data_IF_938374562487
#
_entry.id   IF_938374562487
#
_cell.length_a   1.000
_cell.length_b   1.000
_cell.length_c   1.000
_cell.angle_alpha   90.00
_cell.angle_beta   90.00
_cell.angle_gamma   90.00
#
_symmetry.space_group_name_H-M   'P 1'
#
loop_
_entity.id
_entity.type
_entity.pdbx_description
1 polymer ?
#
# COMPACT_ATOMS: atom_id res chain seq x y z
N UNK A 1 6.60 -3.91 29.30
CA UNK A 1 7.76 -3.39 28.80
C UNK A 1 6.99 -2.79 27.38
N UNK A 2 7.18 -1.58 26.79
CA UNK A 2 6.64 -0.66 25.68
C UNK A 2 6.64 -1.89 24.70
N UNK A 3 5.17 -1.78 23.13
CA UNK A 3 5.31 -2.26 22.73
C UNK A 3 6.36 -1.87 21.36
N UNK A 4 6.81 -2.49 20.60
CA UNK A 4 7.59 -2.08 19.46
C UNK A 4 7.28 -0.60 18.96
N UNK A 5 8.20 0.26 18.81
CA UNK A 5 7.85 1.28 17.50
C UNK A 5 7.65 1.52 16.44
N UNK A 6 6.42 2.41 16.09
CA UNK A 6 5.49 2.38 14.66
C UNK A 6 5.36 3.93 14.28
N UNK A 7 6.43 3.85 13.24
CA UNK A 7 6.02 4.56 12.44
C UNK A 7 4.88 4.46 10.95
N UNK A 8 3.92 5.40 11.10
CA UNK A 8 2.83 5.25 9.87
C UNK A 8 3.54 6.27 8.84
N UNK A 9 3.50 5.77 7.22
CA UNK A 9 4.12 7.05 6.11
C UNK A 9 2.87 7.12 5.35
N UNK A 10 2.71 8.32 5.04
CA UNK A 10 1.87 8.91 4.79
C UNK A 10 2.62 9.76 2.93
N UNK A 11 2.08 9.32 1.86
CA UNK A 11 2.39 10.44 0.68
C UNK A 11 1.44 11.42 0.95
N UNK A 12 1.85 12.39 0.22
CA UNK A 12 0.44 13.66 0.20
C UNK A 12 1.15 14.38 -0.87
N UNK A 13 0.32 14.81 -2.27
CA UNK A 13 0.80 14.96 -3.29
C UNK A 13 -0.32 15.91 -4.09
N UNK A 14 0.15 16.70 -5.13
CA UNK A 14 -0.69 18.15 -5.79
C UNK A 14 -2.72 17.02 -6.05
N UNK A 15 -2.27 15.90 -6.04
CA UNK A 15 -3.96 15.52 -6.59
C UNK A 15 -4.99 15.09 -5.17
N UNK A 16 -3.60 15.10 -3.94
CA UNK A 16 -4.68 15.02 -2.69
C UNK A 16 -5.73 16.07 -2.17
N UNK A 17 -7.45 15.99 -1.84
CA UNK A 17 -8.03 16.66 -1.62
C UNK A 17 -8.08 16.95 -0.27
N UNK A 18 -8.46 17.87 0.69
CA UNK A 18 -8.51 18.49 1.70
C UNK A 18 -9.29 17.75 2.79
N UNK A 19 -10.35 17.15 2.17
CA UNK A 19 -11.45 16.50 2.76
C UNK A 19 -10.82 14.94 3.19
N UNK A 20 -9.90 14.35 2.09
CA UNK A 20 -10.03 13.16 2.03
C UNK A 20 -8.90 13.04 3.00
N UNK A 21 -7.63 13.71 3.05
CA UNK A 21 -6.57 13.87 4.25
C UNK A 21 -7.34 14.14 5.35
N UNK A 22 -8.25 15.17 5.68
CA UNK A 22 -8.26 15.49 6.52
C UNK A 22 -8.78 13.66 7.46
N UNK A 23 -9.87 13.23 6.94
CA UNK A 23 -10.52 11.78 7.14
C UNK A 23 -9.40 10.44 7.29
N UNK A 24 -8.30 10.76 6.84
CA UNK A 24 -7.33 9.73 6.89
C UNK A 24 -6.13 10.24 8.04
N UNK A 25 -5.80 11.48 8.32
CA UNK A 25 -5.47 12.12 9.35
C UNK A 25 -5.98 11.90 10.96
N UNK A 26 -7.39 11.86 10.68
CA UNK A 26 -8.61 11.83 11.87
C UNK A 26 -8.54 10.44 12.72
N UNK A 27 -8.60 9.08 11.37
CA UNK A 27 -8.40 7.84 11.59
C UNK A 27 -7.18 7.46 12.38
N UNK A 28 -6.40 7.93 12.14
CA UNK A 28 -4.92 7.98 12.69
C UNK A 28 -4.77 8.36 13.57
N UNK A 29 -5.42 9.27 14.04
CA UNK A 29 -5.66 9.73 15.45
C UNK A 29 -6.12 9.10 16.71
N UNK A 30 -7.49 8.66 15.47
CA UNK A 30 -8.41 7.88 16.66
C UNK A 30 -7.99 6.30 16.57
N UNK A 31 -6.69 5.98 16.72
CA UNK A 31 -6.27 4.49 16.93
C UNK A 31 -6.33 3.87 17.75
N UNK A 32 -6.63 2.61 18.82
CA UNK A 32 -6.48 2.80 20.16
C UNK A 32 -5.06 2.37 20.48
N UNK A 33 -4.67 1.53 19.81
CA UNK A 33 -3.06 1.93 19.80
C UNK A 33 -2.52 3.17 19.23
N UNK A 34 -2.19 4.07 19.32
CA UNK A 34 -1.39 5.19 18.56
C UNK A 34 -0.28 4.83 18.05
N UNK A 35 0.20 5.53 16.86
CA UNK A 35 1.83 5.42 16.13
C UNK A 35 2.58 6.39 17.26
N UNK A 36 3.72 5.90 16.94
CA UNK A 36 4.96 7.18 17.83
C UNK A 36 4.99 7.97 16.89
N UNK A 37 5.11 7.87 15.57
CA UNK A 37 5.39 8.67 14.66
C UNK A 37 4.28 8.78 13.34
N UNK A 38 3.66 9.93 12.83
CA UNK A 38 3.32 9.69 11.96
C UNK A 38 3.77 11.11 10.93
N UNK A 39 4.96 10.32 9.87
CA UNK A 39 5.68 10.81 8.81
C UNK A 39 4.83 11.06 7.36
N UNK A 40 4.58 12.38 7.36
CA UNK A 40 3.62 12.61 5.89
C UNK A 40 5.22 13.29 5.27
N UNK A 41 4.78 12.62 3.69
CA UNK A 41 5.86 13.22 2.60
C UNK A 41 5.05 13.78 1.41
N UNK A 42 5.51 15.12 1.45
CA UNK A 42 4.74 16.32 0.97
C UNK A 42 5.34 15.82 -0.68
N UNK A 43 4.78 15.17 -1.51
CA UNK A 43 6.07 15.23 -3.07
C UNK A 43 5.60 16.29 -3.58
N UNK A 44 6.10 17.12 -3.33
CA UNK A 44 5.83 18.80 -4.39
C UNK A 44 5.01 19.61 -3.77
N UNK A 45 4.70 20.47 -4.72
CA UNK A 45 3.74 21.87 -4.05
C UNK A 45 2.33 20.84 -4.23
N UNK A 46 1.31 21.15 -2.75
CA UNK A 46 0.41 20.85 -2.94
C UNK A 46 -0.86 22.31 -2.69
N UNK A 47 -2.45 21.58 -2.64
CA UNK A 47 -3.28 23.03 -2.57
C UNK A 47 -3.57 24.05 -1.41
N UNK A 48 -3.33 24.88 -1.41
CA UNK A 48 -3.37 25.86 -0.11
C UNK A 48 -4.18 25.40 1.12
N UNK A 49 -5.09 24.50 0.67
CA UNK A 49 -6.18 23.65 2.22
C UNK A 49 -5.60 22.63 2.11
N UNK A 50 -4.88 21.85 1.40
CA UNK A 50 -4.13 20.45 2.07
C UNK A 50 -2.72 21.47 2.38
N UNK A 51 -1.98 22.38 2.52
CA UNK A 51 -1.11 22.70 2.75
C UNK A 51 -1.62 23.18 4.70
N UNK A 52 -2.24 24.25 4.35
CA UNK A 52 -3.02 24.57 5.82
C UNK A 52 -3.36 23.30 7.00
N UNK A 53 -4.01 22.20 6.15
CA UNK A 53 -3.79 20.82 7.35
C UNK A 53 -2.78 20.40 7.45
N UNK A 54 -2.00 20.15 6.89
CA UNK A 54 -0.30 19.34 7.07
C UNK A 54 0.32 20.74 8.22
N UNK A 55 0.37 21.58 8.12
CA UNK A 55 0.97 22.88 8.89
C UNK A 55 0.24 23.09 9.85
N UNK A 56 -0.78 22.35 9.97
CA UNK A 56 -1.64 22.78 11.73
C UNK A 56 -1.62 21.66 12.00
N UNK A 57 -1.53 19.95 11.41
CA UNK A 57 -1.32 18.96 12.16
C UNK A 57 -0.17 18.94 12.38
N UNK A 58 1.50 19.28 12.18
CA UNK A 58 2.76 19.70 12.68
C UNK A 58 2.89 20.17 13.92
N UNK A 59 2.12 21.55 13.49
CA UNK A 59 2.25 22.33 15.03
C UNK A 59 1.60 21.81 16.22
N UNK A 60 0.04 21.01 16.22
CA UNK A 60 -0.80 20.49 17.14
C UNK A 60 -0.79 19.26 18.08
N UNK A 61 0.19 18.55 16.78
CA UNK A 61 0.45 16.78 16.83
C UNK A 61 2.13 16.41 16.86
N UNK A 62 2.66 16.25 17.96
CA UNK A 62 3.89 15.97 18.26
C UNK A 62 4.47 14.74 17.54
N UNK A 63 3.47 14.26 17.40
CA UNK A 63 3.67 12.73 16.78
C UNK A 63 4.02 12.98 15.04
N UNK A 64 3.60 14.21 15.12
CA UNK A 64 3.46 14.68 13.12
C UNK A 64 4.83 15.13 12.49
N UNK A 65 5.35 14.05 11.61
CA UNK A 65 6.42 14.92 10.93
C UNK A 65 6.48 15.01 9.82
N UNK A 66 6.81 15.97 9.03
CA UNK A 66 6.54 16.37 7.08
C UNK A 66 8.10 16.09 6.46
N UNK A 67 8.05 15.44 6.00
CA UNK A 67 9.11 15.33 4.69
C UNK A 67 8.51 15.95 3.58
N UNK A 68 9.02 17.51 3.75
CA UNK A 68 8.52 18.12 2.14
C UNK A 68 9.19 18.16 1.17
N UNK A 69 9.31 17.81 0.15
CA UNK A 69 10.23 18.13 -1.24
C UNK A 69 9.91 18.75 -2.32
N UNK A 70 10.49 19.54 -2.56
CA UNK A 70 10.23 20.48 -3.76
C UNK A 70 9.53 20.36 -5.33
N UNK A 71 9.69 18.57 -5.54
CA UNK A 71 9.06 18.80 -6.62
C UNK A 71 8.11 17.31 -6.73
N UNK A 72 7.30 17.23 -7.24
CA UNK A 72 6.34 15.58 -7.30
C UNK A 72 7.17 14.82 -8.37
N UNK A 73 7.87 13.64 -8.01
CA UNK A 73 8.57 12.48 -8.32
C UNK A 73 7.92 11.49 -8.23
N UNK A 74 6.46 11.16 -7.77
CA UNK A 74 5.65 10.17 -8.03
C UNK A 74 5.91 9.38 -6.53
N UNK A 75 4.37 8.59 -6.43
CA UNK A 75 4.83 8.38 -5.17
C UNK A 75 5.79 7.02 -4.83
N UNK A 76 6.32 6.20 -5.69
CA UNK A 76 7.68 5.24 -5.62
C UNK A 76 8.98 6.15 -4.64
N UNK A 77 9.19 7.17 -5.37
CA UNK A 77 10.43 8.26 -5.02
C UNK A 77 9.89 8.64 -3.89
N UNK A 78 8.70 9.23 -3.51
CA UNK A 78 8.29 9.93 -2.25
C UNK A 78 8.17 9.06 -0.75
N UNK A 79 7.98 7.75 -1.79
CA UNK A 79 7.66 7.07 -0.34
C UNK A 79 9.12 6.00 -0.38
N UNK A 80 9.93 5.63 -1.11
CA UNK A 80 11.72 5.58 -0.78
C UNK A 80 12.11 7.01 0.07
N UNK A 81 12.01 7.75 0.07
CA UNK A 81 12.80 8.91 -0.13
C UNK A 81 12.06 8.84 1.71
N UNK A 82 10.65 8.86 2.77
CA UNK A 82 10.72 8.75 3.45
C UNK A 82 10.69 7.53 4.48
N UNK A 83 10.54 6.77 3.96
CA UNK A 83 10.92 5.28 4.35
C UNK A 83 12.45 5.57 4.73
N UNK A 84 13.28 5.95 4.36
CA UNK A 84 15.11 6.09 4.60
C UNK A 84 15.53 6.76 5.80
N UNK A 85 14.21 7.73 5.99
CA UNK A 85 14.60 8.82 7.05
C UNK A 85 13.86 7.43 8.55
N UNK A 86 12.65 6.63 8.41
CA UNK A 86 12.34 5.40 9.51
C UNK A 86 13.24 4.91 10.74
N UNK A 87 12.85 5.32 11.56
CA UNK A 87 14.25 5.02 12.42
C UNK A 87 13.33 4.09 13.64
N UNK A 88 12.25 3.43 13.62
CA UNK A 88 11.32 2.76 14.19
C UNK A 88 11.66 1.54 14.18
N UNK A 89 11.12 0.28 14.83
CA UNK A 89 11.10 -1.37 14.32
C UNK A 89 10.30 -1.23 13.18
N UNK A 90 9.04 -0.94 13.17
CA UNK A 90 8.07 -1.19 13.01
C UNK A 90 7.22 0.01 11.85
N UNK A 91 6.90 -0.26 10.26
CA UNK A 91 6.17 1.17 9.96
C UNK A 91 5.00 0.36 9.72
N UNK A 92 4.17 1.34 9.74
CA UNK A 92 2.41 1.12 8.16
C UNK A 92 2.69 1.98 7.27
N UNK A 93 1.69 1.53 6.51
CA UNK A 93 1.83 1.93 5.07
C UNK A 93 0.05 2.93 5.57
N UNK A 94 -0.11 4.16 4.95
CA UNK A 94 -0.99 4.70 4.68
C UNK A 94 -1.55 5.79 3.39
N UNK A 95 -2.44 5.42 2.83
CA UNK A 95 -2.69 6.12 1.60
C UNK A 95 -3.59 7.60 1.92
N UNK A 96 -3.36 8.67 1.36
CA UNK A 96 -3.86 9.72 1.88
C UNK A 96 -5.53 10.32 1.46
N UNK A 97 -6.24 9.20 0.86
CA UNK A 97 -7.62 9.41 0.74
C UNK A 97 -8.03 7.88 0.82
N UNK A 98 -7.46 7.35 2.45
CA UNK A 98 -7.89 5.80 3.01
C UNK A 98 -8.25 6.08 4.43
N UNK A 99 -9.13 5.27 5.04
CA UNK A 99 -9.21 5.83 6.26
C UNK A 99 -8.93 4.63 7.31
N UNK A 100 -8.01 3.83 7.88
CA UNK A 100 -8.18 3.06 8.77
C UNK A 100 -8.77 2.41 10.17
N UNK A 101 -9.19 1.64 9.78
CA UNK A 101 -10.38 1.08 11.64
C UNK A 101 -9.39 0.99 13.06
N UNK A 102 -10.33 1.79 13.61
CA UNK A 102 -9.71 2.22 15.17
C UNK A 102 -8.57 1.00 15.61
N UNK A 103 -9.08 -0.12 15.47
CA UNK A 103 -8.31 -0.96 15.68
C UNK A 103 -7.30 -1.75 15.24
N UNK A 104 -6.86 -0.66 13.81
CA UNK A 104 -5.96 -1.32 13.15
C UNK A 104 -5.08 -2.02 13.02
N UNK A 105 -4.13 -0.48 14.09
CA UNK A 105 -2.80 -0.91 14.41
C UNK A 105 -2.32 -1.70 16.05
N UNK A 106 -3.32 -1.87 16.54
CA UNK A 106 -3.27 -3.12 17.77
C UNK A 106 -3.72 -4.35 17.21
N UNK A 107 -4.30 -4.71 16.22
CA UNK A 107 -4.73 -6.02 15.82
C UNK A 107 -3.42 -6.52 14.71
N UNK A 108 -2.97 -5.73 14.06
CA UNK A 108 -1.83 -5.95 13.27
C UNK A 108 -0.08 -6.48 14.52
N UNK A 109 -0.28 -5.38 15.67
CA UNK A 109 1.02 -5.38 16.05
C UNK A 109 0.85 -6.46 16.84
N UNK A 110 -0.20 -6.78 17.73
CA UNK A 110 -0.49 -8.09 18.26
C UNK A 110 -0.26 -9.31 17.40
N UNK A 111 -1.10 -9.27 15.77
CA UNK A 111 -0.28 -10.19 15.03
C UNK A 111 0.67 -11.00 15.06
N UNK A 112 1.57 -9.36 14.53
CA UNK A 112 3.55 -9.81 14.88
C UNK A 112 4.46 -10.41 15.75
N UNK A 113 3.69 -9.90 16.91
CA UNK A 113 4.04 -10.69 18.28
C UNK A 113 3.65 -11.95 17.97
N UNK A 114 2.12 -12.55 18.10
CA UNK A 114 1.89 -14.01 17.93
C UNK A 114 2.62 -14.64 16.50
N UNK A 115 3.57 -13.92 15.52
CA UNK A 115 3.82 -14.42 14.60
C UNK A 115 5.14 -13.78 14.20
N UNK A 116 6.36 -14.35 15.02
CA UNK A 116 7.30 -13.51 14.98
C UNK A 116 8.39 -13.89 13.89
N UNK A 117 8.28 -14.83 13.33
CA UNK A 117 8.78 -15.23 11.64
C UNK A 117 8.26 -13.91 10.37
N UNK A 118 7.21 -13.04 10.71
CA UNK A 118 6.65 -12.51 10.19
C UNK A 118 6.91 -11.71 9.85
N UNK A 119 7.62 -10.98 8.83
CA UNK A 119 8.29 -9.65 8.22
C UNK A 119 7.15 -8.69 7.91
N UNK A 120 6.33 -8.84 7.14
CA UNK A 120 5.47 -8.39 6.62
C UNK A 120 4.04 -8.73 7.08
N UNK A 121 2.91 -7.90 7.65
CA UNK A 121 1.42 -8.17 7.63
C UNK A 121 0.70 -7.53 7.10
N UNK A 122 0.09 -7.81 5.95
CA UNK A 122 -1.46 -7.04 5.40
C UNK A 122 -2.79 -6.99 5.82
N UNK A 123 -3.64 -6.94 5.65
CA UNK A 123 -5.42 -7.06 5.79
C UNK A 123 -5.88 -7.19 4.46
N UNK A 124 -7.16 -7.73 4.73
CA UNK A 124 -8.99 -7.12 3.97
C UNK A 124 -9.07 -5.90 4.24
N UNK A 125 -9.73 -5.36 3.35
CA UNK A 125 -10.40 -4.39 3.02
C UNK A 125 -11.58 -3.88 2.99
N UNK A 126 -12.09 -2.83 2.84
CA UNK A 126 -13.21 -2.74 2.91
C UNK A 126 -13.21 -1.71 1.65
N UNK A 127 -13.95 -1.58 0.16
CA UNK A 127 -13.92 -0.92 -0.54
C UNK A 127 -15.00 0.04 -0.42
N UNK A 128 -15.11 1.38 -0.67
CA UNK A 128 -16.17 2.61 -0.81
C UNK A 128 -15.64 3.50 -1.64
N UNK A 129 -17.26 4.27 -2.31
CA UNK A 129 -16.70 5.22 -2.88
C UNK A 129 -16.80 6.56 -2.21
N UNK A 130 -17.89 7.06 -1.99
CA UNK A 130 -18.27 8.37 -0.89
C UNK A 130 -18.36 8.59 0.53
N UNK A 131 -18.52 7.35 0.89
CA UNK A 131 -18.56 6.97 2.39
C UNK A 131 -18.65 5.86 2.68
N UNK A 132 -17.86 5.40 4.08
CA UNK A 132 -17.53 4.24 4.62
C UNK A 132 -18.46 3.51 4.95
N UNK A 133 -19.64 4.01 5.92
CA UNK A 133 -21.11 3.70 5.93
C UNK A 133 -21.78 2.85 4.77
N UNK A 134 -21.29 3.10 3.45
CA UNK A 134 -21.88 2.34 2.52
C UNK A 134 -20.77 2.08 1.20
N UNK A 135 -20.23 0.41 1.59
CA UNK A 135 -19.59 -0.50 1.37
C UNK A 135 -19.61 -0.77 0.22
N UNK A 136 -18.63 -1.10 -0.94
CA UNK A 136 -19.29 -1.38 -1.93
C UNK A 136 -18.62 -2.97 -2.51
N UNK A 137 -18.03 -3.30 -1.23
CA UNK A 137 -16.95 -4.82 -1.42
C UNK A 137 -16.17 -4.63 -0.47
N UNK A 138 -15.51 -5.98 -0.22
CA UNK A 138 -14.57 -6.38 0.21
C UNK A 138 -13.44 -6.64 -0.63
N UNK A 139 -12.22 -6.14 -0.55
CA UNK A 139 -10.82 -7.54 -1.25
C UNK A 139 -10.67 -8.24 0.23
N UNK A 140 -10.23 -9.39 -0.11
CA UNK A 140 -9.51 -10.32 0.61
C UNK A 140 -8.25 -10.76 -0.11
N UNK A 141 -7.05 -11.25 -0.03
CA UNK A 141 -5.96 -12.02 -0.71
C UNK A 141 -5.86 -13.14 0.02
N UNK A 142 -4.81 -13.91 0.30
CA UNK A 142 -4.33 -15.19 0.63
C UNK A 142 -3.79 -14.56 1.44
N UNK A 143 -4.05 -15.23 2.72
CA UNK A 143 -3.33 -15.11 3.64
C UNK A 143 -2.37 -15.87 4.45
N UNK A 144 -1.98 -17.42 3.78
CA UNK A 144 -0.94 -18.04 4.28
C UNK A 144 0.52 -18.01 3.53
N UNK A 145 1.82 -17.95 4.04
CA UNK A 145 2.94 -17.44 3.04
C UNK A 145 2.75 -18.58 2.04
N UNK A 146 2.69 -19.54 2.08
CA UNK A 146 2.54 -20.90 0.93
C UNK A 146 1.50 -19.89 0.14
N UNK A 147 0.06 -19.44 0.26
CA UNK A 147 -0.58 -19.13 -0.43
C UNK A 147 0.10 -17.74 -1.19
N UNK A 148 0.26 -17.03 -0.65
CA UNK A 148 0.72 -15.30 -1.03
C UNK A 148 1.87 -15.98 -1.98
N UNK A 149 3.15 -16.85 -1.57
CA UNK A 149 4.49 -16.77 -2.32
C UNK A 149 3.32 -17.39 -3.90
N UNK A 150 2.33 -18.31 -3.58
CA UNK A 150 1.57 -18.77 -5.22
C UNK A 150 1.47 -17.85 -5.79
N UNK A 151 0.33 -16.96 -5.21
CA UNK A 151 -0.62 -15.33 -5.92
C UNK A 151 0.85 -14.86 -6.44
N UNK A 152 1.56 -14.36 -5.75
CA UNK A 152 2.38 -13.30 -6.07
C UNK A 152 3.41 -13.72 -7.75
N UNK A 153 3.16 -15.16 -7.78
CA UNK A 153 3.48 -15.21 -9.23
C UNK A 153 2.60 -15.21 -10.62
N UNK A 154 1.49 -14.39 -10.07
CA UNK A 154 0.79 -13.73 -11.20
C UNK A 154 0.01 -12.48 -10.74
N UNK A 155 0.31 -11.70 -9.23
CA UNK A 155 -0.35 -10.52 -9.02
C UNK A 155 0.15 -10.03 -7.66
N UNK A 156 0.52 -8.80 -6.93
CA UNK A 156 1.00 -8.49 -5.74
C UNK A 156 -0.17 -9.34 -4.73
N UNK A 157 0.22 -9.61 -3.66
CA UNK A 157 -0.66 -10.61 -2.95
C UNK A 157 -0.69 -10.11 -1.47
N UNK A 158 -0.45 -8.64 -1.40
CA UNK A 158 -0.48 -7.46 -0.28
C UNK A 158 -1.25 -6.37 -0.60
N UNK A 159 -2.81 -6.10 0.01
CA UNK A 159 -3.30 -4.88 -0.67
C UNK A 159 -2.16 -3.83 0.59
N UNK A 160 -1.47 -2.60 -0.62
CA UNK A 160 -0.18 -1.97 -0.36
C UNK A 160 -0.61 -1.03 0.48
N UNK A 161 -1.91 -0.28 0.90
CA UNK A 161 -2.80 0.51 2.02
C UNK A 161 -2.82 -0.07 3.61
N UNK A 162 -2.60 -1.74 3.16
CA UNK A 162 -3.18 -1.98 4.90
C UNK A 162 -1.81 -2.86 5.33
N UNK A 163 -0.38 -2.61 4.85
CA UNK A 163 1.05 -2.83 5.20
C UNK A 163 1.22 -2.53 6.28
N UNK A 164 1.50 -3.36 7.21
CA UNK A 164 2.70 -3.32 8.19
C UNK A 164 3.45 -4.01 8.79
N UNK A 165 4.76 -3.92 8.52
CA UNK A 165 6.48 -4.51 8.43
C UNK A 165 7.19 -3.84 9.16
N UNK A 166 8.19 -5.09 9.26
CA UNK A 166 9.37 -4.87 9.71
C UNK A 166 10.42 -3.94 9.21
N UNK A 167 10.97 -2.84 9.61
CA UNK A 167 11.86 -1.73 8.77
C UNK A 167 13.36 -1.98 7.98
N UNK A 168 13.72 -3.06 9.23
CA UNK A 168 15.00 -3.74 8.93
C UNK A 168 14.64 -4.89 8.26
N UNK A 169 13.61 -5.97 7.52
CA UNK A 169 13.05 -6.61 6.64
C UNK A 169 13.29 -6.07 5.10
N UNK A 170 12.86 -4.71 5.13
CA UNK A 170 12.51 -4.20 3.77
C UNK A 170 13.68 -3.49 3.49
N UNK A 171 14.09 -2.59 4.45
CA UNK A 171 16.02 -2.36 4.35
C UNK A 171 17.28 -3.33 3.73
N UNK A 172 16.95 -4.51 4.12
CA UNK A 172 17.57 -5.80 3.51
C UNK A 172 17.19 -6.21 2.44
N UNK A 173 15.71 -5.77 1.46
CA UNK A 173 15.94 -6.01 0.40
C UNK A 173 16.04 -4.59 -0.76
N UNK A 174 17.03 -3.68 0.17
CA UNK A 174 17.17 -2.41 -0.22
C UNK A 174 15.82 -1.29 -0.70
N UNK A 175 14.84 -1.55 0.02
CA UNK A 175 13.91 -0.68 0.19
C UNK A 175 13.16 -0.40 -0.86
N UNK A 176 12.14 0.80 -0.74
CA UNK A 176 10.93 0.90 -2.03
C UNK A 176 12.22 1.52 -3.50
N UNK A 177 12.13 0.91 -4.28
CA UNK A 177 12.81 1.38 -5.43
C UNK A 177 11.54 2.24 -6.75
N UNK A 178 12.03 2.87 -7.21
CA UNK A 178 11.42 3.80 -8.32
C UNK A 178 10.89 2.73 -9.26
N UNK A 179 10.00 2.07 -9.34
CA UNK A 179 9.64 0.76 -9.73
C UNK A 179 8.22 1.41 -10.62
N UNK A 180 7.68 2.39 -11.60
CA UNK A 180 6.71 3.16 -11.85
C UNK A 180 5.59 2.31 -12.13
N UNK A 181 4.81 2.79 -11.21
CA UNK A 181 3.24 1.89 -11.13
C UNK A 181 3.17 0.64 -10.60
N UNK A 182 4.35 -0.43 -10.28
CA UNK A 182 4.18 -1.12 -9.28
C UNK A 182 5.02 -1.58 -8.66
N UNK A 183 5.71 -0.35 -7.85
CA UNK A 183 6.80 -0.24 -6.44
C UNK A 183 6.11 -0.95 -5.30
N UNK A 184 5.21 -1.17 -5.13
CA UNK A 184 4.38 -1.95 -3.74
C UNK A 184 4.88 -3.72 -4.56
N UNK A 185 4.23 -3.94 -5.71
CA UNK A 185 4.73 -5.54 -6.03
C UNK A 185 5.96 -5.98 -6.12
N UNK A 186 6.96 -4.90 -6.61
CA UNK A 186 8.22 -4.78 -6.99
C UNK A 186 8.52 -5.28 -5.56
N UNK A 187 8.35 -4.78 -4.51
CA UNK A 187 8.92 -4.94 -3.39
C UNK A 187 8.24 -6.21 -2.79
N UNK A 188 7.14 -6.84 -2.10
CA UNK A 188 6.78 -7.80 -2.25
C UNK A 188 7.12 -8.66 -2.79
N UNK A 189 7.87 -8.64 -4.06
CA UNK A 189 8.48 -9.91 -5.06
C UNK A 189 9.86 -10.27 -4.75
N UNK A 190 10.49 -8.66 -4.16
CA UNK A 190 11.76 -9.07 -3.42
C UNK A 190 11.83 -9.40 -2.25
N UNK A 191 10.82 -9.21 -1.32
CA UNK A 191 11.31 -9.87 -0.12
C UNK A 191 10.66 -11.48 -0.28
N UNK A 192 9.71 -11.82 -0.76
CA UNK A 192 9.72 -13.37 -1.26
C UNK A 192 10.74 -14.01 -1.34
N UNK A 193 11.57 -13.32 -2.63
CA UNK A 193 13.20 -14.04 -3.64
C UNK A 193 13.24 -14.09 -2.27
N UNK A 194 13.86 -13.00 -1.25
CA UNK A 194 15.17 -13.03 -0.36
C UNK A 194 14.69 -13.83 1.16
N UNK A 195 13.36 -14.80 0.95
CA UNK A 195 13.04 -15.70 1.91
C UNK A 195 12.04 -14.81 2.75
N UNK A 196 12.18 -13.71 3.19
CA UNK A 196 10.89 -12.61 4.17
C UNK A 196 9.64 -13.54 4.12
N UNK A 197 9.10 -13.23 5.16
CA UNK A 197 7.74 -14.13 5.34
C UNK A 197 6.49 -12.82 5.55
N UNK A 198 5.63 -12.91 4.70
CA UNK A 198 4.26 -12.04 4.18
C UNK A 198 2.97 -13.03 4.95
N UNK A 199 2.35 -12.36 5.31
CA UNK A 199 1.15 -12.80 5.68
C UNK A 199 0.13 -11.79 5.68
N UNK A 200 -1.37 -12.07 5.15
CA UNK A 200 -2.63 -11.78 5.43
C UNK A 200 -3.60 -11.73 6.77
N UNK A 201 -3.88 -11.11 7.11
CA UNK A 201 -5.09 -11.41 7.94
C UNK A 201 -6.65 -10.75 7.16
N UNK A 202 -7.26 -11.41 7.64
CA UNK A 202 -8.55 -11.80 7.19
C UNK A 202 -9.55 -10.81 7.38
N UNK A 203 -9.31 -10.08 8.67
CA UNK A 203 -9.64 -9.15 9.67
C UNK A 203 -9.43 -7.62 8.62
N UNK A 204 -10.80 -7.24 8.43
CA UNK A 204 -11.40 -6.12 7.37
C UNK A 204 -10.44 -4.86 8.28
N UNK A 205 -9.03 -3.98 7.82
CA UNK A 205 -8.47 -3.22 8.42
C UNK A 205 -8.68 -1.88 8.19
N UNK A 206 -9.10 -1.91 6.70
CA UNK A 206 -8.61 -0.41 6.03
C UNK A 206 -10.03 0.19 5.71
N UNK A 207 -10.73 1.00 5.33
CA UNK A 207 -11.97 1.50 4.23
C UNK A 207 -10.86 1.97 2.90
N UNK A 208 -10.62 1.26 2.28
CA UNK A 208 -10.26 1.73 0.79
C UNK A 208 -11.12 2.40 -0.23
N UNK A 209 -10.83 3.99 -0.89
CA UNK A 209 -11.69 4.70 -1.30
C UNK A 209 -11.29 3.98 -2.58
N UNK A 210 -12.49 3.73 -3.62
CA UNK A 210 -12.21 3.09 -5.27
C UNK A 210 -12.65 4.24 -5.61
N UNK A 211 -12.70 5.06 -7.14
CA UNK A 211 -12.75 6.09 -7.71
C UNK A 211 -12.66 5.78 -9.23
N UNK A 212 -13.17 6.41 -10.41
CA UNK A 212 -13.21 6.44 -11.67
C UNK A 212 -11.57 6.63 -11.81
N UNK A 213 -10.59 7.29 -11.19
CA UNK A 213 -9.67 8.14 -11.53
C UNK A 213 -8.20 7.06 -11.64
N UNK A 214 -8.61 6.21 -10.08
CA UNK A 214 -7.88 5.16 -9.54
C UNK A 214 -7.89 3.86 -10.61
N UNK A 215 -9.42 3.73 -11.39
CA UNK A 215 -9.56 2.81 -12.39
C UNK A 215 -9.02 3.16 -14.09
N UNK A 216 -8.82 4.60 -14.22
CA UNK A 216 -8.13 4.84 -15.24
C UNK A 216 -6.73 5.00 -15.13
N UNK A 217 -6.18 5.16 -13.86
CA UNK A 217 -4.72 4.97 -13.72
C UNK A 217 -4.41 3.08 -13.99
N UNK A 218 -5.40 2.04 -13.98
CA UNK A 218 -4.63 0.60 -14.23
C UNK A 218 -5.13 0.58 -15.66
N UNK A 219 -4.72 1.40 -16.41
CA UNK A 219 -5.75 1.22 -17.93
C UNK A 219 -4.80 2.01 -18.35
N UNK A 220 -4.16 1.41 -19.90
CA UNK A 220 -3.28 2.29 -21.44
C UNK A 220 -2.08 1.78 -21.04
N UNK A 221 -1.25 2.80 -22.48
CA UNK A 221 0.30 2.31 -22.56
C UNK A 221 0.99 2.06 -21.25
N UNK A 222 1.11 2.95 -20.73
CA UNK A 222 2.26 3.02 -19.39
C UNK A 222 1.54 1.81 -18.47
N UNK A 223 0.69 1.49 -18.07
CA UNK A 223 0.39 0.48 -16.89
C UNK A 223 1.13 -0.68 -18.06
N UNK A 224 0.71 -1.09 -19.46
CA UNK A 224 1.56 -2.32 -20.13
C UNK A 224 3.17 -2.10 -19.95
N UNK A 225 3.41 -0.72 -20.43
CA UNK A 225 4.86 -0.89 -20.00
C UNK A 225 5.54 -0.94 -18.93
N UNK A 226 4.82 -0.71 -17.29
CA UNK A 226 4.93 -0.96 -16.25
C UNK A 226 4.87 -2.92 -16.27
N UNK A 227 3.66 -3.20 -16.91
CA UNK A 227 3.69 -4.70 -16.36
C UNK A 227 5.14 -5.47 -17.09
N UNK A 228 5.12 -4.80 -18.67
CA UNK A 228 6.23 -5.90 -18.76
C UNK A 228 7.67 -5.71 -18.34
N UNK A 229 7.98 -4.33 -17.41
CA UNK A 229 9.12 -4.10 -16.74
C UNK A 229 8.64 -4.92 -15.45
N UNK A 230 8.04 -5.50 -14.83
CA UNK A 230 7.51 -6.15 -13.46
C UNK A 230 8.25 -7.49 -13.65
N UNK A 231 7.27 -8.10 -14.80
CA UNK A 231 7.76 -9.61 -15.90
C UNK A 231 8.88 -9.75 -15.71
N UNK A 232 9.82 -8.80 -15.98
CA UNK A 232 11.57 -9.00 -16.19
C UNK A 232 12.12 -9.23 -14.82
N UNK A 233 11.59 -8.17 -13.88
CA UNK A 233 11.89 -8.47 -12.42
C UNK A 233 11.35 -9.53 -11.76
N UNK A 234 10.39 -10.04 -12.05
CA UNK A 234 10.10 -11.34 -11.66
C UNK A 234 10.78 -12.47 -12.09
N UNK A 235 11.06 -12.41 -13.50
CA UNK A 235 12.18 -13.51 -13.97
C UNK A 235 13.78 -13.36 -13.19
N UNK A 236 13.86 -11.94 -12.81
CA UNK A 236 15.51 -11.47 -12.81
C UNK A 236 15.28 -12.12 -10.81
N UNK A 237 14.40 -11.90 -10.42
CA UNK A 237 14.28 -12.06 -8.98
C UNK A 237 13.94 -13.86 -8.75
N UNK A 238 13.86 -14.53 -9.81
CA UNK A 238 13.90 -15.76 -9.62
C UNK A 238 12.72 -16.55 -9.20
N UNK A 239 11.73 -15.25 -9.12
CA UNK A 239 9.95 -16.12 -8.79
C UNK A 239 9.30 -16.83 -9.85
N UNK A 240 9.34 -16.49 -10.78
CA UNK A 240 8.59 -16.95 -12.30
C UNK A 240 10.25 -17.24 -13.40
N UNK A 241 9.73 -18.24 -13.76
CA UNK A 241 10.27 -18.66 -15.54
C UNK A 241 9.76 -17.38 -16.45
N UNK A 242 10.86 -17.19 -17.50
CA UNK A 242 10.62 -16.65 -18.63
C UNK A 242 9.29 -16.79 -19.26
N UNK A 243 8.76 -18.43 -19.58
CA UNK A 243 7.64 -18.75 -20.12
C UNK A 243 6.98 -17.98 -19.54
N UNK A 244 6.84 -18.42 -18.24
CA UNK A 244 5.27 -17.66 -17.28
C UNK A 244 5.44 -16.80 -17.03
N UNK A 245 6.46 -15.53 -17.54
CA UNK A 245 6.07 -14.25 -17.52
C UNK A 245 5.57 -13.54 -18.79
N UNK A 246 5.91 -14.18 -20.16
CA UNK A 246 5.32 -13.90 -20.97
C UNK A 246 3.71 -14.39 -20.98
N UNK A 247 3.06 -15.65 -20.25
CA UNK A 247 1.83 -15.92 -20.01
C UNK A 247 1.38 -14.66 -19.39
N UNK A 248 1.54 -14.68 -18.08
CA UNK A 248 1.30 -13.30 -17.09
C UNK A 248 1.06 -12.61 -18.24
N UNK A 249 2.13 -11.79 -18.82
CA UNK A 249 2.23 -10.55 -19.41
C UNK A 249 0.91 -10.39 -20.33
N UNK A 250 0.99 -11.45 -21.89
CA UNK A 250 -0.25 -11.66 -22.06
C UNK A 250 -1.65 -11.50 -21.63
N UNK A 251 -1.86 -12.25 -20.72
CA UNK A 251 -3.28 -12.58 -20.19
C UNK A 251 -3.16 -11.07 -19.03
N UNK A 252 -2.44 -10.70 -18.70
CA UNK A 252 -2.74 -9.45 -18.04
C UNK A 252 -2.88 -7.92 -18.72
N UNK A 253 -2.09 -7.77 -19.92
CA UNK A 253 -2.17 -7.27 -21.05
C UNK A 253 -3.65 -7.22 -21.82
N UNK A 254 -4.09 -8.36 -22.24
CA UNK A 254 -5.56 -8.50 -22.33
C UNK A 254 -6.55 -8.16 -21.61
N UNK A 255 -6.20 -8.33 -20.24
CA UNK A 255 -7.75 -7.74 -19.55
C UNK A 255 -7.19 -6.13 -19.39
N UNK A 256 -6.52 -5.35 -19.55
CA UNK A 256 -6.15 -4.05 -19.38
C UNK A 256 -6.67 -3.52 -20.61
N UNK A 257 -7.19 -4.24 -21.65
CA UNK A 257 -7.57 -3.94 -22.64
C UNK A 257 -9.07 -4.51 -22.98
N UNK A 258 -9.81 -4.59 -21.96
CA UNK A 258 -10.75 -4.98 -22.03
C UNK A 258 -11.95 -3.58 -21.66
N UNK A 259 -12.88 -3.33 -22.33
CA UNK A 259 -13.81 -2.13 -22.69
C UNK A 259 -14.13 -1.75 -20.32
N UNK A 260 -14.03 -0.45 -20.01
CA UNK A 260 -14.31 -0.01 -18.82
C UNK A 260 -15.55 -0.70 -17.93
N UNK A 261 -16.45 -1.02 -18.77
CA UNK A 261 -17.63 -2.01 -18.20
C UNK A 261 -17.56 -3.13 -18.17
N UNK A 262 -16.76 -4.14 -18.67
CA UNK A 262 -16.37 -5.23 -18.59
C UNK A 262 -15.19 -5.87 -17.95
N UNK A 263 -14.37 -4.81 -17.70
CA UNK A 263 -13.67 -4.59 -16.74
C UNK A 263 -14.15 -4.50 -15.23
N UNK A 264 -15.09 -3.82 -14.75
CA UNK A 264 -15.34 -3.55 -13.23
C UNK A 264 -16.35 -4.91 -13.10
N UNK A 265 -17.17 -5.87 -13.90
CA UNK A 265 -17.44 -6.78 -13.86
C UNK A 265 -16.27 -8.17 -13.71
N UNK A 266 -15.79 -7.98 -14.19
CA UNK A 266 -14.37 -8.98 -14.08
C UNK A 266 -13.21 -8.62 -12.57
N UNK A 267 -13.24 -7.82 -12.50
CA UNK A 267 -13.01 -6.85 -11.22
C UNK A 267 -13.73 -7.77 -10.12
N UNK A 268 -14.46 -7.68 -10.08
CA UNK A 268 -15.78 -8.09 -9.34
C UNK A 268 -15.63 -9.38 -8.78
N UNK A 269 -15.68 -10.09 -9.90
CA UNK A 269 -15.50 -11.66 -10.05
C UNK A 269 -14.28 -12.16 -9.50
N UNK A 270 -13.18 -11.32 -9.59
CA UNK A 270 -11.56 -12.43 -9.38
C UNK A 270 -11.47 -11.49 -7.94
N UNK A 271 -12.37 -10.74 -7.60
CA UNK A 271 -11.47 -9.48 -6.10
C UNK A 271 -12.60 -9.53 -4.99
N UNK A 272 -13.94 -9.81 -5.39
CA UNK A 272 -15.19 -9.45 -4.53
C UNK A 272 -14.93 -11.54 -3.90
N UNK A 273 -14.63 -11.97 -2.52
CA UNK A 273 -15.97 -12.81 -2.16
C UNK A 273 -16.91 -12.28 -1.78
N UNK A 274 -18.15 -13.44 -2.54
CA UNK A 274 -19.51 -13.39 -2.13
C UNK A 274 -19.76 -13.12 -0.17
#
# INVERSE_FOLDING_TARGET
MAGPSLTVLMTVYHGTTAPHIRQALESLYAQTRPAEEILLIQDGPVGEDVAAILSSAEATRPEVRILRREKNEGNAVATAAGFSTLTTELYARQDSDDISYPERFERQLAFLAEHPRVDLVGSAMTEFVDSPAEPVGVRALPESPAEINRYLTINNPINHPTVMARVEAIREVGGYQPVHLMEDYDLMARLVAEGKVLANMSEQLVYFRVGEEQMSRRTGLDMIRAELSMQRHLVEYGTVSAFRAVGNFLLRSLYRLLPKRLLGRVYRLLFHRP
#
